data_IF_182806629149
#
_entry.id   IF_182806629149
#
_cell.length_a   1.000
_cell.length_b   1.000
_cell.length_c   1.000
_cell.angle_alpha   90.00
_cell.angle_beta   90.00
_cell.angle_gamma   90.00
#
_symmetry.space_group_name_H-M   'P 1'
#
loop_
_entity.id
_entity.type
_entity.pdbx_description
1 polymer ?
#
# COMPACT_ATOMS: atom_id res chain seq x y z
N UNK A 1 -8.17 9.23 -0.58
CA UNK A 1 -8.61 8.24 0.43
C UNK A 1 -10.27 7.93 -0.44
N UNK A 2 -11.03 9.10 -0.08
CA UNK A 2 -12.35 8.96 -0.72
C UNK A 2 -12.56 8.33 -1.85
N UNK A 3 -11.93 9.11 -2.84
CA UNK A 3 -12.00 8.72 -4.20
C UNK A 3 -11.65 7.39 -4.39
N UNK A 4 -11.03 6.52 -3.82
CA UNK A 4 -10.67 5.19 -4.14
C UNK A 4 -11.37 4.00 -3.32
N UNK A 5 -11.54 4.29 -1.94
CA UNK A 5 -12.61 3.69 -1.27
C UNK A 5 -13.79 3.78 -1.74
N UNK A 6 -14.34 5.27 -2.15
CA UNK A 6 -15.71 5.14 -3.27
C UNK A 6 -15.75 4.76 -4.21
N UNK A 7 -14.45 4.42 -4.99
CA UNK A 7 -14.40 3.81 -6.58
C UNK A 7 -14.89 1.99 -5.79
N UNK A 8 -14.01 1.34 -5.22
CA UNK A 8 -14.04 0.01 -4.45
C UNK A 8 -15.73 -0.08 -3.75
N UNK A 9 -16.06 0.37 -3.51
CA UNK A 9 -17.40 0.94 -3.13
C UNK A 9 -18.69 0.58 -4.07
N UNK A 10 -18.60 2.12 -5.03
CA UNK A 10 -19.51 2.16 -6.31
C UNK A 10 -19.00 1.38 -7.20
N UNK A 11 -18.19 0.69 -7.41
CA UNK A 11 -17.46 -0.64 -8.17
C UNK A 11 -18.13 -1.98 -7.82
N UNK A 12 -18.81 -1.96 -6.49
CA UNK A 12 -19.62 -3.23 -6.32
C UNK A 12 -20.76 -3.11 -5.08
N UNK A 13 -21.34 -1.99 -5.77
CA UNK A 13 -23.11 -1.54 -5.54
C UNK A 13 -23.62 -1.11 -6.60
N UNK A 14 -24.41 -1.51 -6.75
CA UNK A 14 -25.92 -1.84 -8.11
C UNK A 14 -26.17 -0.58 -8.24
N UNK A 15 -25.92 0.61 -8.74
CA UNK A 15 -26.28 1.69 -8.53
C UNK A 15 -26.53 1.96 -10.12
N UNK A 16 -27.05 1.02 -11.04
CA UNK A 16 -27.41 1.26 -12.37
C UNK A 16 -26.98 2.14 -13.55
N UNK A 17 -25.45 2.16 -13.25
CA UNK A 17 -24.64 2.82 -14.16
C UNK A 17 -23.65 2.12 -15.18
N UNK A 18 -23.78 1.88 -16.37
CA UNK A 18 -22.30 1.11 -16.93
C UNK A 18 -21.27 0.96 -16.35
N UNK A 19 -20.60 1.45 -15.26
CA UNK A 19 -19.33 1.17 -14.17
C UNK A 19 -19.98 0.47 -13.36
N UNK A 20 -20.99 -0.13 -13.14
CA UNK A 20 -21.71 -0.49 -12.23
C UNK A 20 -20.69 -1.99 -12.64
N UNK A 21 -20.25 -2.97 -10.94
CA UNK A 21 -19.84 -4.04 -10.86
C UNK A 21 -18.19 -4.74 -11.53
N UNK A 22 -17.83 -3.20 -12.18
CA UNK A 22 -16.63 -2.97 -12.85
C UNK A 22 -15.81 -4.08 -11.97
N UNK A 23 -15.24 -3.88 -10.82
CA UNK A 23 -13.94 -4.46 -9.83
C UNK A 23 -14.77 -5.86 -9.52
N UNK A 24 -16.19 -5.87 -9.85
CA UNK A 24 -16.54 -7.39 -9.48
C UNK A 24 -16.36 -8.09 -10.63
N UNK A 25 -16.59 -7.77 -11.56
CA UNK A 25 -16.10 -8.27 -12.99
C UNK A 25 -14.62 -8.79 -13.36
N UNK A 26 -14.24 -7.31 -13.06
CA UNK A 26 -12.64 -7.63 -13.07
C UNK A 26 -12.07 -9.13 -11.86
N UNK A 27 -12.48 -8.71 -10.99
CA UNK A 27 -11.96 -9.93 -10.02
C UNK A 27 -12.39 -11.42 -10.55
N UNK A 28 -13.73 -11.32 -10.75
CA UNK A 28 -14.55 -12.82 -11.38
C UNK A 28 -13.82 -12.90 -12.59
N UNK A 29 -13.05 -12.43 -13.66
CA UNK A 29 -12.54 -12.42 -14.54
C UNK A 29 -10.86 -13.09 -14.56
N UNK A 30 -9.94 -12.11 -13.41
CA UNK A 30 -9.33 -13.01 -13.02
C UNK A 30 -9.00 -13.86 -12.07
N UNK A 31 -9.87 -13.90 -11.63
CA UNK A 31 -10.56 -15.31 -10.72
C UNK A 31 -10.54 -16.90 -11.60
N UNK A 32 -11.02 -16.34 -13.08
CA UNK A 32 -11.00 -17.46 -14.17
C UNK A 32 -9.73 -17.23 -14.77
N UNK A 33 -8.48 -16.51 -14.40
CA UNK A 33 -7.02 -16.56 -15.08
C UNK A 33 -6.45 -17.55 -14.65
N UNK A 34 -6.31 -19.12 -15.10
CA UNK A 34 -5.66 -19.56 -14.20
C UNK A 34 -4.20 -19.34 -14.52
N UNK A 35 -3.27 -20.66 -14.31
CA UNK A 35 -1.91 -20.20 -14.06
C UNK A 35 -0.99 -19.73 -15.50
N UNK A 36 -0.90 -18.34 -16.00
CA UNK A 36 -0.72 -17.90 -17.25
C UNK A 36 0.90 -18.64 -17.38
N UNK A 37 1.57 -18.87 -16.48
CA UNK A 37 2.89 -19.87 -16.58
C UNK A 37 3.57 -20.42 -17.22
N UNK A 38 2.08 -21.20 -18.04
CA UNK A 38 2.01 -21.76 -18.93
C UNK A 38 2.04 -21.18 -20.47
N UNK A 39 1.63 -20.45 -20.60
CA UNK A 39 1.07 -19.77 -22.20
C UNK A 39 2.13 -19.00 -21.99
N UNK A 40 2.89 -18.19 -21.38
CA UNK A 40 3.95 -17.30 -21.37
C UNK A 40 5.27 -17.79 -21.53
N UNK A 41 5.66 -19.18 -21.16
CA UNK A 41 6.69 -20.12 -21.26
C UNK A 41 6.39 -20.72 -22.83
N UNK A 42 4.98 -20.95 -22.79
CA UNK A 42 4.74 -21.80 -24.73
C UNK A 42 5.17 -20.40 -25.38
N UNK A 43 4.26 -19.14 -25.40
CA UNK A 43 4.78 -18.42 -25.79
C UNK A 43 6.18 -17.20 -25.94
N UNK A 44 6.95 -17.39 -25.38
CA UNK A 44 8.69 -17.05 -25.32
C UNK A 44 9.12 -18.70 -25.78
N UNK A 45 8.90 -19.66 -25.95
CA UNK A 45 9.90 -20.69 -26.77
C UNK A 45 9.23 -20.50 -28.15
N UNK A 46 7.93 -20.22 -28.37
CA UNK A 46 7.48 -20.17 -29.41
C UNK A 46 8.06 -18.81 -30.26
N UNK A 47 8.31 -17.84 -29.55
CA UNK A 47 9.08 -16.57 -29.95
C UNK A 47 10.80 -17.01 -30.23
N UNK A 48 11.16 -17.72 -29.21
CA UNK A 48 12.62 -17.90 -29.88
C UNK A 48 12.77 -18.75 -30.40
N UNK A 49 12.15 -19.91 -31.03
CA UNK A 49 11.99 -21.10 -31.99
C UNK A 49 11.12 -19.83 -33.50
N UNK A 50 10.84 -19.28 -33.20
CA UNK A 50 10.97 -18.91 -34.81
C UNK A 50 11.88 -17.70 -34.73
N UNK A 51 12.24 -16.93 -34.18
CA UNK A 51 13.39 -16.00 -34.22
C UNK A 51 14.81 -17.36 -34.89
N UNK A 52 14.92 -18.26 -34.21
CA UNK A 52 15.87 -18.93 -34.69
C UNK A 52 15.62 -19.45 -36.09
N UNK A 53 14.23 -19.52 -36.03
CA UNK A 53 14.09 -20.43 -37.64
C UNK A 53 14.48 -19.14 -39.12
N UNK A 54 13.54 -17.78 -38.05
CA UNK A 54 13.86 -16.82 -39.26
C UNK A 54 15.12 -16.39 -39.64
N UNK A 55 16.29 -16.24 -38.86
CA UNK A 55 17.17 -16.45 -38.54
C UNK A 55 18.33 -17.43 -39.56
N UNK A 56 17.67 -18.62 -39.33
CA UNK A 56 18.03 -20.07 -40.61
C UNK A 56 17.88 -19.86 -41.82
N UNK A 57 16.62 -19.34 -41.94
CA UNK A 57 16.15 -19.53 -42.80
C UNK A 57 16.63 -18.07 -44.00
N UNK A 58 16.89 -16.82 -42.96
CA UNK A 58 17.07 -16.06 -43.67
C UNK A 58 18.92 -16.38 -44.09
N UNK A 59 19.56 -17.56 -43.07
CA UNK A 59 21.43 -17.59 -43.90
C UNK A 59 20.83 -18.27 -45.18
N UNK A 60 20.09 -19.41 -44.85
CA UNK A 60 19.82 -20.29 -46.46
C UNK A 60 19.35 -19.84 -47.64
N UNK A 61 18.76 -18.17 -47.43
CA UNK A 61 18.35 -17.49 -48.49
C UNK A 61 19.84 -16.89 -49.34
N UNK A 62 19.97 -16.65 -47.88
CA UNK A 62 21.67 -15.54 -48.66
C UNK A 62 22.48 -17.05 -49.20
N UNK A 63 22.42 -17.76 -48.49
CA UNK A 63 23.33 -19.25 -49.42
C UNK A 63 22.80 -19.03 -50.84
N UNK A 64 21.83 -19.66 -50.61
CA UNK A 64 20.63 -20.01 -51.83
C UNK A 64 21.26 -19.03 -53.16
N UNK A 65 20.68 -18.01 -52.74
CA UNK A 65 21.40 -16.67 -53.60
C UNK A 65 22.60 -16.46 -54.09
N UNK A 66 23.88 -16.84 -53.40
CA UNK A 66 25.20 -17.41 -53.93
C UNK A 66 25.45 -18.08 -54.12
N UNK A 67 25.03 -19.57 -54.84
CA UNK A 67 25.21 -20.65 -55.39
C UNK A 67 24.64 -20.34 -56.78
N UNK A 68 23.13 -19.91 -56.57
CA UNK A 68 22.39 -19.51 -57.65
C UNK A 68 23.24 -18.00 -58.32
N UNK A 69 24.13 -16.90 -58.20
CA UNK A 69 24.44 -16.29 -58.45
C UNK A 69 25.01 -16.47 -59.83
N UNK A 70 25.58 -18.00 -60.13
CA UNK A 70 26.38 -17.98 -61.05
C UNK A 70 25.77 -18.94 -62.05
N UNK A 71 24.74 -19.33 -61.96
CA UNK A 71 23.38 -19.86 -63.45
C UNK A 71 22.49 -18.28 -63.76
N UNK A 72 22.17 -17.53 -62.91
CA UNK A 72 21.64 -16.81 -63.21
C UNK A 72 22.41 -15.38 -63.61
N UNK A 73 23.18 -15.08 -62.91
CA UNK A 73 24.30 -14.06 -63.96
C UNK A 73 24.20 -13.92 -65.45
N UNK A 74 23.54 -12.41 -65.86
CA UNK A 74 23.95 -12.49 -67.25
C UNK A 74 25.23 -11.77 -67.47
N UNK A 75 26.41 -12.07 -67.30
CA UNK A 75 27.66 -12.50 -67.57
C UNK A 75 28.13 -13.86 -67.46
N UNK A 76 27.32 -14.71 -67.38
CA UNK A 76 27.93 -15.98 -67.48
C UNK A 76 27.21 -16.63 -68.66
N UNK A 77 27.62 -17.71 -69.03
CA UNK A 77 27.07 -18.32 -70.20
C UNK A 77 25.92 -19.26 -69.74
N UNK A 78 24.65 -19.39 -70.72
CA UNK A 78 22.91 -19.70 -70.14
C UNK A 78 23.76 -21.49 -69.75
N UNK A 79 22.95 -21.74 -69.35
CA UNK A 79 23.18 -23.65 -69.45
C UNK A 79 22.06 -24.10 -70.89
N UNK A 80 22.59 -25.05 -71.27
CA UNK A 80 22.00 -25.88 -72.14
C UNK A 80 21.12 -26.17 -71.82
N UNK A 81 19.90 -26.43 -73.01
CA UNK A 81 18.54 -26.89 -72.93
C UNK A 81 18.25 -28.19 -71.95
N UNK A 82 19.31 -29.16 -72.22
CA UNK A 82 18.84 -30.74 -71.61
C UNK A 82 18.95 -29.96 -69.82
N UNK A 83 20.46 -29.43 -69.65
CA UNK A 83 20.35 -29.20 -67.96
C UNK A 83 19.90 -28.10 -67.42
N UNK A 84 18.66 -27.57 -68.43
CA UNK A 84 17.55 -26.45 -68.07
C UNK A 84 16.24 -27.45 -67.53
N UNK A 85 16.07 -28.64 -68.39
CA UNK A 85 14.98 -29.02 -68.24
C UNK A 85 15.13 -30.34 -67.43
N UNK A 86 16.46 -30.55 -66.69
CA UNK A 86 17.00 -30.98 -66.02
C UNK A 86 16.67 -30.80 -63.97
N UNK A 87 16.81 -29.35 -64.38
CA UNK A 87 17.25 -28.33 -63.29
C UNK A 87 15.81 -27.70 -62.42
N UNK A 88 15.10 -27.21 -64.02
CA UNK A 88 13.62 -27.02 -63.71
C UNK A 88 12.45 -27.47 -62.53
N UNK A 89 12.23 -29.07 -62.80
CA UNK A 89 11.47 -29.87 -61.61
C UNK A 89 12.47 -30.07 -60.33
N UNK A 90 13.69 -29.35 -60.01
CA UNK A 90 14.44 -29.43 -58.84
C UNK A 90 14.18 -28.55 -58.16
N UNK A 91 13.79 -27.02 -59.05
CA UNK A 91 13.72 -25.71 -58.59
C UNK A 91 12.46 -25.79 -58.11
N UNK A 92 11.39 -26.46 -58.59
CA UNK A 92 9.95 -26.41 -58.30
C UNK A 92 9.57 -27.34 -57.10
N UNK A 93 10.33 -28.49 -56.78
CA UNK A 93 10.59 -29.00 -55.70
C UNK A 93 11.08 -28.33 -54.72
N UNK A 94 11.85 -27.27 -54.64
CA UNK A 94 12.80 -26.81 -53.69
C UNK A 94 11.81 -25.64 -53.19
N UNK A 95 11.15 -24.85 -54.14
CA UNK A 95 10.10 -24.01 -54.15
C UNK A 95 9.01 -24.41 -52.81
N UNK A 96 8.51 -25.95 -53.46
CA UNK A 96 7.35 -26.35 -52.56
C UNK A 96 7.70 -26.47 -51.18
N UNK A 97 8.92 -27.10 -51.15
CA UNK A 97 9.27 -27.49 -49.81
C UNK A 97 10.27 -26.90 -49.31
N UNK A 98 10.14 -24.95 -49.76
CA UNK A 98 10.54 -23.97 -48.27
C UNK A 98 9.61 -23.66 -47.57
N UNK A 99 9.90 -23.30 -46.41
CA UNK A 99 9.15 -23.04 -45.65
C UNK A 99 8.78 -21.73 -45.96
N UNK A 100 7.50 -21.15 -45.67
CA UNK A 100 6.92 -19.78 -45.81
C UNK A 100 6.52 -19.56 -44.41
N UNK A 101 7.62 -18.56 -43.69
CA UNK A 101 7.21 -17.66 -42.34
C UNK A 101 6.06 -17.10 -42.60
N UNK A 102 5.13 -17.50 -41.59
CA UNK A 102 3.80 -17.06 -42.02
C UNK A 102 4.11 -15.77 -40.68
N UNK A 103 4.18 -14.46 -41.86
CA UNK A 103 4.31 -12.56 -40.29
C UNK A 103 2.92 -12.83 -40.25
N UNK A 104 2.13 -13.26 -40.43
CA UNK A 104 0.73 -12.90 -39.47
C UNK A 104 0.78 -14.03 -38.29
N UNK A 105 1.41 -14.96 -38.33
CA UNK A 105 1.22 -15.76 -36.99
C UNK A 105 2.47 -14.54 -35.93
N UNK A 106 3.76 -14.50 -36.62
CA UNK A 106 4.22 -14.10 -35.39
C UNK A 106 4.14 -12.78 -34.97
N UNK A 107 3.34 -11.70 -36.00
CA UNK A 107 2.96 -10.27 -35.65
C UNK A 107 2.01 -10.56 -34.72
N UNK A 108 0.67 -11.54 -34.67
CA UNK A 108 -0.22 -11.98 -33.64
C UNK A 108 0.35 -12.59 -32.56
N UNK A 109 1.68 -13.76 -32.47
CA UNK A 109 2.23 -13.91 -30.93
C UNK A 109 2.92 -12.19 -30.34
N UNK A 110 3.78 -11.58 -31.31
CA UNK A 110 4.69 -10.69 -30.70
C UNK A 110 3.64 -9.62 -30.09
N UNK A 111 2.59 -9.36 -30.47
CA UNK A 111 0.73 -8.23 -30.16
C UNK A 111 0.53 -9.28 -28.70
N UNK A 112 0.26 -10.24 -28.82
CA UNK A 112 -0.39 -11.07 -27.53
C UNK A 112 0.82 -11.02 -26.26
N UNK A 113 1.90 -11.24 -26.54
CA UNK A 113 3.23 -10.88 -25.18
C UNK A 113 3.52 -9.96 -25.38
N UNK A 114 3.50 -9.08 -25.86
CA UNK A 114 3.03 -7.19 -25.61
C UNK A 114 2.05 -7.04 -24.54
N UNK A 115 0.63 -7.52 -25.20
CA UNK A 115 -0.39 -6.98 -24.34
C UNK A 115 -0.53 -7.78 -22.86
N UNK A 116 0.16 -8.99 -23.12
CA UNK A 116 0.32 -9.48 -21.60
C UNK A 116 1.44 -9.00 -21.00
N UNK A 117 2.39 -8.80 -21.06
CA UNK A 117 3.60 -7.87 -20.29
C UNK A 117 2.96 -6.61 -19.75
N UNK A 118 1.96 -5.94 -20.80
CA UNK A 118 1.32 -4.48 -19.92
C UNK A 118 0.60 -5.33 -19.07
N UNK A 119 -0.20 -6.37 -19.12
CA UNK A 119 -1.71 -6.42 -17.80
C UNK A 119 -0.43 -7.19 -16.88
N UNK A 120 0.41 -7.38 -16.96
CA UNK A 120 1.52 -8.15 -15.69
C UNK A 120 1.76 -6.63 -15.12
N UNK A 121 2.60 -5.48 -15.88
CA UNK A 121 2.93 -4.33 -15.15
C UNK A 121 1.42 -3.79 -14.60
N UNK A 122 0.33 -3.31 -15.21
CA UNK A 122 -0.57 -2.68 -14.88
C UNK A 122 -1.18 -3.58 -13.57
N UNK A 123 -1.07 -5.01 -13.15
CA UNK A 123 -1.44 -5.47 -12.03
C UNK A 123 -0.94 -5.16 -10.98
N UNK A 124 0.57 -5.23 -11.25
CA UNK A 124 1.81 -5.05 -10.53
C UNK A 124 1.44 -3.74 -9.49
N UNK A 125 1.26 -2.83 -10.77
CA UNK A 125 1.19 -1.50 -9.96
C UNK A 125 -0.06 -1.22 -9.50
N UNK A 126 -1.27 -2.05 -9.33
CA UNK A 126 -2.63 -2.03 -8.85
C UNK A 126 -2.06 -2.80 -7.45
N UNK A 127 -1.32 -3.78 -7.42
CA UNK A 127 -1.19 -4.46 -6.40
C UNK A 127 -0.33 -3.64 -5.26
N UNK A 128 0.80 -2.87 -5.78
CA UNK A 128 1.23 -2.01 -5.28
C UNK A 128 0.65 -1.00 -4.50
N UNK A 129 -0.52 -0.46 -5.37
CA UNK A 129 -1.14 0.62 -4.89
C UNK A 129 -1.98 0.42 -4.09
N UNK A 130 -2.82 -1.16 -4.16
CA UNK A 130 -3.51 -1.49 -2.97
C UNK A 130 -3.32 -1.68 -1.17
N UNK A 131 -1.46 -2.03 -1.52
CA UNK A 131 -0.24 -2.38 -0.78
C UNK A 131 -0.76 -1.07 0.00
N UNK A 132 -0.06 0.10 -0.28
CA UNK A 132 -0.32 1.23 0.13
C UNK A 132 -1.96 2.28 0.77
N UNK A 133 -2.61 1.26 -0.06
CA UNK A 133 -3.75 1.71 0.40
C UNK A 133 -4.26 1.31 2.01
N UNK A 134 -4.00 0.13 1.98
CA UNK A 134 -4.12 -0.82 3.22
C UNK A 134 -3.17 -0.20 4.74
N UNK A 135 -2.01 0.07 4.29
CA UNK A 135 -1.28 0.32 4.98
C UNK A 135 -1.40 2.07 5.75
N UNK A 136 -1.62 2.80 4.35
CA UNK A 136 -2.33 4.31 4.88
C UNK A 136 -3.70 4.47 6.02
N UNK A 137 -4.59 3.27 5.51
CA UNK A 137 -5.92 2.84 6.15
C UNK A 137 -5.58 2.50 7.65
N UNK A 138 -4.24 2.00 7.54
CA UNK A 138 -4.13 1.24 9.27
C UNK A 138 -3.66 2.27 9.76
N UNK A 139 -2.84 3.27 9.35
CA UNK A 139 -2.23 4.25 9.94
C UNK A 139 -3.33 5.40 10.49
N UNK A 140 -3.99 5.63 9.60
CA UNK A 140 -5.28 6.83 10.12
C UNK A 140 -6.04 6.10 11.01
N UNK A 141 -6.39 4.57 11.11
CA UNK A 141 -7.05 4.13 12.03
C UNK A 141 -6.35 4.19 13.28
N UNK A 142 -5.00 3.79 13.35
CA UNK A 142 -4.58 4.19 14.47
C UNK A 142 -4.08 5.81 15.16
N UNK A 143 -3.99 6.79 14.23
CA UNK A 143 -4.33 7.98 14.63
C UNK A 143 -5.67 8.03 14.87
N UNK A 144 -6.66 7.68 14.56
CA UNK A 144 -8.12 8.10 15.08
C UNK A 144 -8.35 7.58 16.39
N UNK A 145 -7.85 6.13 16.75
CA UNK A 145 -7.73 5.58 18.07
C UNK A 145 -7.20 6.53 18.85
N UNK A 146 -5.77 6.70 18.62
CA UNK A 146 -5.17 7.94 19.81
C UNK A 146 -6.09 9.03 19.64
N UNK A 147 -6.51 9.52 18.43
CA UNK A 147 -7.34 10.82 19.45
C UNK A 147 -8.57 10.75 19.95
N UNK A 148 -9.21 9.17 20.13
CA UNK A 148 -10.42 8.77 20.65
C UNK A 148 -9.52 8.50 22.11
N UNK A 149 -8.89 8.05 22.63
CA UNK A 149 -8.44 8.31 23.75
C UNK A 149 -8.23 9.72 24.53
N UNK A 150 -7.22 10.34 24.00
CA UNK A 150 -7.30 11.84 24.14
C UNK A 150 -8.53 12.59 24.32
N UNK A 151 -9.39 12.61 23.76
CA UNK A 151 -10.45 12.83 23.59
C UNK A 151 -11.21 12.45 25.20
N UNK A 152 -11.11 11.03 25.25
CA UNK A 152 -11.61 10.72 26.36
C UNK A 152 -11.08 11.06 27.43
N UNK A 153 -10.22 11.27 27.96
CA UNK A 153 -9.17 11.86 29.05
C UNK A 153 -9.36 13.20 29.36
N UNK A 154 -9.71 14.00 28.25
CA UNK A 154 -9.87 15.58 28.36
C UNK A 154 -11.63 15.61 28.89
N UNK A 155 -12.29 14.46 28.65
CA UNK A 155 -13.55 14.45 29.15
C UNK A 155 -13.43 14.26 30.99
N UNK A 156 -12.57 13.31 31.25
CA UNK A 156 -12.64 12.82 32.50
C UNK A 156 -12.09 13.98 33.15
N UNK A 157 -10.60 14.56 32.91
CA UNK A 157 -10.09 15.88 33.13
C UNK A 157 -11.29 16.88 33.43
N UNK A 158 -12.17 16.87 32.75
CA UNK A 158 -13.12 18.05 32.98
C UNK A 158 -14.11 17.63 33.72
N UNK A 159 -14.45 16.45 34.09
CA UNK A 159 -15.22 16.06 35.08
C UNK A 159 -14.69 16.19 36.60
N UNK A 160 -13.73 15.68 36.83
CA UNK A 160 -12.66 16.06 37.79
C UNK A 160 -12.49 17.57 38.12
N UNK A 161 -12.31 18.64 37.55
CA UNK A 161 -12.20 20.11 37.80
C UNK A 161 -13.66 20.42 38.00
N UNK A 162 -14.62 19.86 37.27
CA UNK A 162 -15.71 20.65 38.04
C UNK A 162 -16.44 19.63 38.96
N UNK A 163 -15.88 18.78 39.44
CA UNK A 163 -15.89 18.13 40.92
C UNK A 163 -15.16 19.13 42.06
N UNK A 164 -13.76 19.13 41.85
CA UNK A 164 -13.04 20.33 42.39
C UNK A 164 -13.57 21.61 42.75
N UNK A 165 -14.12 21.97 42.04
CA UNK A 165 -14.94 23.82 41.66
C UNK A 165 -16.25 23.75 42.59
N UNK A 166 -16.88 22.34 42.71
CA UNK A 166 -18.06 22.55 43.75
C UNK A 166 -17.78 22.02 44.57
N UNK A 167 -16.24 21.16 44.98
CA UNK A 167 -15.85 20.60 46.39
C UNK A 167 -15.80 22.47 47.10
N UNK A 168 -14.53 22.97 45.83
CA UNK A 168 -13.89 24.38 46.68
C UNK A 168 -15.10 25.20 47.12
N UNK A 169 -16.57 25.53 46.01
CA UNK A 169 -17.33 26.22 46.43
C UNK A 169 -18.74 25.71 47.66
N UNK A 170 -18.86 24.93 47.92
CA UNK A 170 -19.32 24.00 49.17
C UNK A 170 -18.86 24.38 50.48
N UNK A 171 -17.59 24.22 49.76
CA UNK A 171 -16.31 24.64 51.62
C UNK A 171 -16.21 25.98 51.91
N UNK A 172 -16.84 27.29 51.01
CA UNK A 172 -16.42 28.66 50.83
C UNK A 172 -15.13 28.49 51.11
N UNK A 173 -14.32 28.27 50.18
CA UNK A 173 -12.73 28.13 50.64
C UNK A 173 -12.16 29.24 50.28
N UNK A 174 -12.62 30.10 49.47
CA UNK A 174 -12.21 31.76 49.36
C UNK A 174 -12.14 32.33 50.16
N UNK A 175 -13.54 32.33 51.05
CA UNK A 175 -14.09 33.36 52.21
C UNK A 175 -12.92 32.85 53.21
N UNK A 176 -12.90 31.72 53.89
CA UNK A 176 -11.93 31.11 54.66
C UNK A 176 -10.26 31.36 54.46
N UNK A 177 -10.09 31.10 53.08
CA UNK A 177 -8.88 31.90 52.85
C UNK A 177 -8.38 33.12 52.94
N UNK A 178 -9.43 33.74 53.05
CA UNK A 178 -9.51 35.56 53.08
C UNK A 178 -9.49 35.71 54.32
N UNK A 179 -10.37 34.99 55.45
CA UNK A 179 -10.30 35.00 57.04
C UNK A 179 -9.07 34.72 57.29
N UNK A 180 -8.43 34.06 56.79
CA UNK A 180 -6.84 33.25 57.36
C UNK A 180 -7.15 32.45 58.57
N UNK A 181 -8.21 32.17 57.92
CA UNK A 181 -9.12 30.78 59.02
C UNK A 181 -8.04 29.51 59.77
N UNK A 182 -7.32 29.34 59.14
CA UNK A 182 -6.00 28.20 59.55
C UNK A 182 -5.19 28.92 60.23
N UNK A 183 -4.58 30.27 60.35
CA UNK A 183 -3.76 31.05 60.68
C UNK A 183 -4.30 31.49 62.19
N UNK A 184 -5.70 31.85 62.20
CA UNK A 184 -6.91 31.83 63.75
C UNK A 184 -7.02 30.48 64.31
N UNK A 185 -6.82 29.30 63.63
CA UNK A 185 -6.61 28.24 64.25
C UNK A 185 -5.47 27.55 64.92
N UNK A 186 -5.11 27.90 64.29
CA UNK A 186 -3.24 27.82 65.01
C UNK A 186 -2.79 29.10 65.94
N UNK A 187 -3.02 30.27 65.94
CA UNK A 187 -3.14 30.97 67.22
C UNK A 187 -3.95 30.60 68.29
N UNK A 188 -5.32 29.90 68.19
CA UNK A 188 -5.81 29.21 69.19
C UNK A 188 -5.76 28.37 69.59
N UNK A 189 -4.85 27.46 68.93
CA UNK A 189 -3.95 26.64 69.55
C UNK A 189 -2.98 26.75 70.41
N UNK A 190 -2.28 27.75 69.69
CA UNK A 190 -1.17 28.61 70.45
C UNK A 190 -1.38 28.58 71.69
N UNK A 191 -2.01 30.10 71.91
CA UNK A 191 -3.23 30.80 72.98
C UNK A 191 -3.53 29.98 74.43
N UNK A 192 -4.09 28.56 73.34
CA UNK A 192 -4.44 27.23 74.31
C UNK A 192 -3.45 27.04 75.15
N UNK A 193 -2.33 26.90 74.34
CA UNK A 193 -1.38 25.90 75.25
C UNK A 193 -0.42 26.82 75.94
N UNK A 194 -0.07 28.19 75.61
CA UNK A 194 0.35 29.29 76.41
C UNK A 194 -0.78 29.76 77.73
N UNK A 195 -2.30 29.53 77.50
CA UNK A 195 -2.49 29.67 78.96
C UNK A 195 -2.57 28.35 79.56
N UNK A 196 -2.44 27.45 79.24
CA UNK A 196 -2.04 26.01 80.07
C UNK A 196 -0.92 26.35 80.89
N UNK A 197 0.43 26.65 79.79
CA UNK A 197 1.47 27.09 80.81
C UNK A 197 1.63 28.00 81.70
N UNK A 198 0.83 29.41 81.72
CA UNK A 198 0.22 30.20 82.52
C UNK A 198 -0.38 30.18 83.55
N UNK A 199 -1.26 28.74 83.70
CA UNK A 199 -1.67 28.10 84.73
C UNK A 199 -0.63 26.93 85.80
N UNK A 200 0.08 26.78 85.15
CA UNK A 200 1.25 26.05 85.66
C UNK A 200 2.01 26.94 85.86
N UNK A 201 2.51 28.29 85.37
CA UNK A 201 3.08 29.00 86.40
C UNK A 201 2.87 29.64 87.24
N UNK A 202 1.22 29.96 87.55
CA UNK A 202 0.72 30.47 88.13
C UNK A 202 0.49 29.62 89.98
N UNK A 203 0.14 28.41 89.68
CA UNK A 203 0.77 26.86 90.67
C UNK A 203 1.88 27.07 90.92
N UNK A 204 2.86 26.99 90.05
CA UNK A 204 4.45 26.86 90.47
C UNK A 204 4.72 27.98 91.82
N UNK A 205 3.73 29.32 91.28
CA UNK A 205 4.36 31.02 92.04
C UNK A 205 3.53 30.66 93.17
N UNK A 206 2.31 30.00 93.42
CA UNK A 206 1.68 29.85 94.77
C UNK A 206 2.58 28.85 95.66
N UNK A 207 2.93 27.46 95.02
CA UNK A 207 4.02 26.68 95.81
C UNK A 207 5.14 27.61 96.11
N UNK A 208 5.39 28.59 95.66
CA UNK A 208 6.47 29.41 95.97
C UNK A 208 6.41 30.38 97.10
N UNK A 209 5.22 30.75 97.57
CA UNK A 209 4.36 31.83 98.13
C UNK A 209 4.39 31.19 99.33
N UNK A 210 5.60 30.13 100.10
CA UNK A 210 5.27 29.83 101.30
C UNK A 210 6.90 29.98 102.10
N UNK A 211 7.68 31.19 102.04
CA UNK A 211 9.18 30.74 102.45
C UNK A 211 9.56 32.33 102.56
N UNK A 212 8.59 33.11 103.49
CA UNK A 212 8.54 34.98 103.18
C UNK A 212 8.06 35.51 104.47
N UNK A 213 8.21 34.54 105.64
CA UNK A 213 8.26 35.42 107.00
C UNK A 213 9.04 34.53 108.10
#
# INVERSE_FOLDING_TARGET
>A
MDQVESLARRGTENNGTESDGVVKRVIEGLKDLGGQSGVEGGASRLITAHTALSTHLHHQTRLLQSLSYPLFSPLVQPPDEDTIDELLPLLTSLNESMPRPTTAAFTSLSQLHGLTADLIQTLNYLSDTLHMSRQTTTTATRRLRSARELVAEMKREEEEREEAELWLQRGNWSERLAARECAGVCREVVGGFEEVCNDWRARLLAQADPVGA
#
